data_IF_878143067296
#
_entry.id   IF_878143067296
#
_cell.length_a   1.000
_cell.length_b   1.000
_cell.length_c   1.000
_cell.angle_alpha   90.00
_cell.angle_beta   90.00
_cell.angle_gamma   90.00
#
_symmetry.space_group_name_H-M   'P 1'
#
loop_
_entity.id
_entity.type
_entity.pdbx_description
1 polymer ?
#
# COMPACT_ATOMS: atom_id res chain seq x y z
N UNK A 1 -11.35 17.63 -6.65
CA UNK A 1 -13.14 17.87 -6.63
C UNK A 1 -13.34 18.94 -5.41
N UNK A 2 -12.36 18.92 -4.20
CA UNK A 2 -13.19 19.92 -3.23
C UNK A 2 -12.81 20.83 -3.70
N UNK A 3 -11.72 21.22 -3.99
CA UNK A 3 -11.77 22.95 -4.55
C UNK A 3 -11.97 23.31 -5.84
N UNK A 4 -13.10 23.01 -7.00
CA UNK A 4 -14.23 22.88 -7.84
C UNK A 4 -15.51 22.70 -7.07
N UNK A 5 -15.78 22.13 -6.39
CA UNK A 5 -17.37 21.93 -5.84
C UNK A 5 -16.97 20.93 -4.19
N UNK A 6 -16.95 21.93 -3.47
CA UNK A 6 -17.21 21.21 -2.09
C UNK A 6 -18.39 19.89 -1.67
N UNK A 7 -19.10 20.94 -1.81
CA UNK A 7 -20.70 20.19 -1.64
C UNK A 7 -20.79 18.95 -2.27
N UNK A 8 -20.60 18.92 -3.71
CA UNK A 8 -20.59 17.39 -4.81
C UNK A 8 -19.38 16.39 -4.37
N UNK A 9 -18.30 16.68 -3.86
CA UNK A 9 -17.43 16.19 -3.54
C UNK A 9 -18.02 15.46 -1.98
N UNK A 10 -18.24 16.36 -1.11
CA UNK A 10 -18.89 15.50 0.27
C UNK A 10 -19.81 14.67 -0.34
N UNK A 11 -20.76 15.11 -0.72
CA UNK A 11 -21.84 13.96 -1.66
C UNK A 11 -21.30 12.62 -1.64
N UNK A 12 -20.10 12.90 -2.66
CA UNK A 12 -19.99 11.71 -3.81
C UNK A 12 -19.01 10.60 -2.92
N UNK A 13 -18.29 11.36 -1.56
CA UNK A 13 -17.43 10.51 -0.77
C UNK A 13 -17.83 10.16 0.20
N UNK A 14 -19.14 10.45 0.68
CA UNK A 14 -20.28 9.59 1.76
C UNK A 14 -20.84 8.72 0.81
N UNK A 15 -21.19 8.60 -0.49
CA UNK A 15 -21.90 7.46 -1.01
C UNK A 15 -21.36 6.61 -1.21
N UNK A 16 -20.01 6.51 -1.62
CA UNK A 16 -18.87 5.77 -1.21
C UNK A 16 -18.09 4.82 -0.38
N UNK A 17 -17.99 5.96 0.66
CA UNK A 17 -17.74 5.06 1.79
C UNK A 17 -19.12 4.36 2.50
N UNK A 18 -20.25 4.88 2.09
CA UNK A 18 -21.69 3.97 2.61
C UNK A 18 -21.89 2.52 1.46
N UNK A 19 -21.91 2.76 0.25
CA UNK A 19 -21.90 1.83 -0.87
C UNK A 19 -20.41 0.51 -0.45
N UNK A 20 -19.33 1.10 -0.25
CA UNK A 20 -18.17 -0.05 -0.25
C UNK A 20 -18.52 -0.47 1.22
N UNK A 21 -18.56 0.17 2.50
CA UNK A 21 -19.07 -0.65 3.79
C UNK A 21 -20.38 -1.50 3.73
N UNK A 22 -21.63 -1.07 2.93
CA UNK A 22 -22.52 -2.27 2.58
C UNK A 22 -22.01 -3.17 1.14
N UNK A 23 -21.26 -3.18 0.56
CA UNK A 23 -20.65 -4.49 0.03
C UNK A 23 -19.12 -4.09 -0.20
N UNK A 24 -18.59 -4.79 0.39
CA UNK A 24 -16.79 -4.76 0.26
C UNK A 24 -16.47 -5.35 -1.23
N UNK A 25 -15.11 -4.27 -1.68
CA UNK A 25 -15.09 -4.33 -3.04
C UNK A 25 -15.81 -3.83 -4.14
N UNK A 26 -17.11 -3.27 -4.14
CA UNK A 26 -17.93 -2.21 -4.83
C UNK A 26 -17.03 -1.67 -5.38
N UNK A 27 -16.02 -0.77 -4.56
CA UNK A 27 -15.30 1.02 -5.20
C UNK A 27 -14.73 0.09 -6.33
N UNK A 28 -13.86 -0.62 -5.97
CA UNK A 28 -13.03 -1.62 -7.23
C UNK A 28 -13.50 -2.12 -8.23
N UNK A 29 -14.82 -2.63 -8.41
CA UNK A 29 -15.75 -3.21 -9.27
C UNK A 29 -16.26 -1.89 -10.13
N UNK A 30 -16.52 -1.03 -9.47
CA UNK A 30 -16.93 0.39 -10.31
C UNK A 30 -15.89 0.84 -11.10
N UNK A 31 -14.61 1.27 -10.44
CA UNK A 31 -13.16 1.37 -10.78
C UNK A 31 -12.92 0.75 -12.40
N UNK A 32 -13.19 -0.73 -12.21
CA UNK A 32 -12.83 -1.73 -13.02
C UNK A 32 -13.61 -1.48 -14.40
N UNK A 33 -14.68 -1.26 -14.07
CA UNK A 33 -15.65 -1.05 -15.20
C UNK A 33 -16.04 0.25 -16.14
N UNK A 34 -15.20 1.47 -15.08
CA UNK A 34 -14.84 2.36 -16.11
C UNK A 34 -13.93 2.92 -17.00
N UNK A 35 -12.48 2.07 -16.18
CA UNK A 35 -11.31 1.92 -17.30
C UNK A 35 -12.00 0.78 -18.42
N UNK A 36 -12.78 -0.24 -18.53
CA UNK A 36 -13.14 -0.94 -19.50
C UNK A 36 -14.36 0.15 -20.10
N UNK A 37 -14.97 0.54 -19.43
CA UNK A 37 -15.56 1.35 -20.67
C UNK A 37 -14.88 2.64 -21.62
N UNK A 38 -13.77 2.92 -20.63
CA UNK A 38 -12.54 4.08 -21.40
C UNK A 38 -11.67 3.40 -22.65
N UNK A 39 -11.90 2.36 -22.60
CA UNK A 39 -11.15 1.52 -23.09
C UNK A 39 -9.43 1.32 -22.99
N UNK A 40 -9.26 1.54 -21.14
CA UNK A 40 -7.92 1.60 -21.32
C UNK A 40 -7.77 -0.03 -20.30
N UNK A 41 -6.84 -0.42 -21.14
CA UNK A 41 -6.04 -1.47 -20.99
C UNK A 41 -4.51 -1.33 -19.42
N UNK A 42 -5.19 -1.36 -18.94
CA UNK A 42 -3.64 -1.70 -17.64
C UNK A 42 -3.85 -2.56 -16.72
N UNK A 43 -2.86 -3.31 -16.36
CA UNK A 43 -3.19 -4.24 -14.91
C UNK A 43 -3.41 -3.10 -13.28
N UNK A 44 -4.50 -3.33 -13.09
CA UNK A 44 -5.39 -2.62 -12.19
C UNK A 44 -4.48 -2.87 -11.00
N UNK A 45 -3.73 -3.66 -10.02
CA UNK A 45 -2.85 -4.33 -9.19
C UNK A 45 -1.40 -3.68 -9.53
N UNK A 46 -0.99 -3.76 -10.48
CA UNK A 46 0.18 -3.03 -11.04
C UNK A 46 -0.28 -1.61 -10.77
N UNK A 47 -1.22 -0.80 -11.31
CA UNK A 47 -1.11 0.23 -11.36
C UNK A 47 -1.50 0.62 -9.91
N UNK A 48 -2.06 0.06 -9.10
CA UNK A 48 -2.44 0.73 -7.69
C UNK A 48 -0.97 0.25 -6.90
N UNK A 49 -0.34 -0.73 -7.21
CA UNK A 49 1.10 -0.88 -6.53
C UNK A 49 2.44 0.26 -6.98
N UNK A 50 2.27 1.22 -8.02
CA UNK A 50 3.15 2.22 -8.52
C UNK A 50 2.43 3.59 -7.43
N UNK A 51 1.08 3.47 -7.62
CA UNK A 51 0.48 4.61 -6.82
C UNK A 51 0.86 4.61 -5.60
N UNK A 52 1.32 3.09 -4.45
CA UNK A 52 1.01 3.04 -3.47
C UNK A 52 2.21 4.18 -2.42
N UNK A 53 3.35 4.75 -3.63
CA UNK A 53 3.78 5.54 -3.15
C UNK A 53 3.89 7.21 -2.83
N UNK A 54 2.48 7.53 -3.53
CA UNK A 54 2.06 9.18 -3.33
C UNK A 54 1.62 8.84 -2.17
N UNK A 55 2.00 10.34 -1.24
CA UNK A 55 1.62 10.60 0.13
C UNK A 55 -0.01 10.88 0.11
N UNK A 56 -0.79 10.13 0.95
CA UNK A 56 -2.28 10.32 0.89
C UNK A 56 -1.89 11.00 2.64
N UNK A 57 -2.67 12.26 2.29
CA UNK A 57 -2.52 12.86 4.05
C UNK A 57 -3.42 12.05 4.88
N UNK A 58 -4.40 11.44 4.73
CA UNK A 58 -5.15 10.58 5.69
C UNK A 58 -4.44 9.89 6.26
N UNK A 59 -3.00 9.11 5.79
CA UNK A 59 -2.39 8.43 6.81
C UNK A 59 -1.05 8.90 7.45
N UNK A 60 -0.79 10.21 7.25
CA UNK A 60 0.22 10.98 7.86
C UNK A 60 -0.14 10.93 9.20
N UNK A 61 0.53 10.84 10.05
CA UNK A 61 0.54 11.37 11.76
C UNK A 61 0.84 12.16 11.78
N UNK A 62 -0.54 13.59 12.48
CA UNK A 62 0.05 14.71 12.17
C UNK A 62 0.28 15.01 13.90
N UNK A 63 1.41 14.81 14.54
CA UNK A 63 2.46 14.55 15.23
C UNK A 63 3.65 15.29 15.33
N UNK A 64 4.14 15.79 16.34
CA UNK A 64 5.48 17.25 16.00
C UNK A 64 6.71 16.19 17.12
N UNK A 65 6.36 15.01 17.87
CA UNK A 65 6.91 14.45 18.05
C UNK A 65 7.77 13.16 17.40
N UNK A 66 8.97 13.50 17.82
CA UNK A 66 10.52 12.99 16.96
C UNK A 66 10.04 11.20 16.27
N UNK A 67 9.38 10.43 17.18
CA UNK A 67 8.68 9.36 17.24
C UNK A 67 7.43 8.70 16.18
N UNK A 68 7.04 9.91 16.27
CA UNK A 68 5.82 9.69 15.17
C UNK A 68 6.54 10.39 14.04
N UNK A 69 7.41 11.48 13.20
CA UNK A 69 7.97 11.81 12.56
C UNK A 69 8.50 10.60 11.87
N UNK A 70 9.01 9.65 12.66
CA UNK A 70 10.52 8.59 12.34
C UNK A 70 9.66 7.29 11.70
N UNK A 71 8.31 7.63 12.75
CA UNK A 71 7.46 6.28 11.96
C UNK A 71 6.86 6.50 10.29
N UNK A 72 6.48 7.90 10.19
CA UNK A 72 6.16 8.60 9.31
C UNK A 72 7.02 7.98 7.65
N UNK A 73 8.22 8.61 8.14
CA UNK A 73 9.89 8.53 7.40
C UNK A 73 9.61 7.03 6.98
N UNK A 74 9.83 6.09 7.87
CA UNK A 74 10.13 4.80 7.82
C UNK A 74 9.23 4.19 6.51
N UNK A 75 7.41 4.52 7.40
CA UNK A 75 6.54 3.85 6.51
C UNK A 75 6.32 4.78 4.76
N UNK A 76 6.91 5.51 5.43
CA UNK A 76 7.09 6.26 3.22
C UNK A 76 8.31 5.55 2.95
N UNK A 77 9.39 4.99 3.24
CA UNK A 77 10.54 4.78 2.43
C UNK A 77 10.04 3.25 2.16
N UNK A 78 9.64 2.48 3.04
CA UNK A 78 8.99 1.47 2.72
C UNK A 78 7.97 1.16 1.44
N UNK A 79 7.03 2.02 1.57
CA UNK A 79 5.77 2.31 0.29
C UNK A 79 6.62 2.63 -0.53
N UNK A 80 7.78 3.20 -0.42
CA UNK A 80 8.42 3.81 -2.18
C UNK A 80 9.40 2.80 -2.67
N UNK A 81 9.69 1.93 -1.49
CA UNK A 81 10.59 0.70 -1.90
C UNK A 81 9.65 -0.17 -2.95
N UNK A 82 8.62 -0.50 -2.45
CA UNK A 82 7.42 -1.37 -2.72
C UNK A 82 7.01 -1.04 -4.38
N UNK A 83 6.72 0.53 -4.36
CA UNK A 83 5.87 0.78 -5.33
C UNK A 83 7.01 0.89 -6.96
N UNK A 84 8.12 0.41 -6.19
CA UNK A 84 9.26 0.39 -7.65
C UNK A 84 8.87 -1.17 -8.31
N UNK A 85 8.45 -2.49 -7.69
CA UNK A 85 8.42 -3.43 -8.26
C UNK A 85 8.10 -3.73 -9.77
N UNK A 86 6.75 -2.99 -9.88
CA UNK A 86 6.39 -3.22 -11.30
C UNK A 86 7.78 -2.65 -12.24
N UNK A 87 8.21 -2.06 -11.95
CA UNK A 87 9.60 -1.59 -12.74
C UNK A 87 11.00 -2.25 -12.78
N UNK A 88 11.18 -2.95 -11.65
CA UNK A 88 12.45 -3.30 -10.99
C UNK A 88 12.31 -5.01 -11.41
N UNK A 89 11.17 -5.84 -11.47
CA UNK A 89 10.75 -7.09 -11.25
C UNK A 89 11.65 -8.41 -12.54
N UNK A 90 11.73 -7.35 -13.37
CA UNK A 90 12.06 -7.76 -14.79
C UNK A 90 13.67 -8.17 -15.08
N UNK A 91 14.25 -7.15 -14.42
CA UNK A 91 15.84 -6.93 -14.07
C UNK A 91 16.29 -8.05 -12.81
N UNK A 92 16.58 -8.74 -12.93
CA UNK A 92 16.92 -9.79 -11.53
C UNK A 92 17.98 -9.34 -10.83
N UNK A 93 19.18 -8.66 -11.15
CA UNK A 93 19.88 -7.35 -10.50
C UNK A 93 19.14 -6.57 -9.61
N UNK A 94 18.77 -5.67 -10.41
CA UNK A 94 18.45 -4.86 -9.48
C UNK A 94 17.01 -5.16 -8.46
N UNK A 95 15.91 -5.95 -9.22
CA UNK A 95 15.25 -6.65 -7.88
C UNK A 95 15.91 -7.58 -7.01
N UNK A 96 16.75 -8.49 -6.92
CA UNK A 96 17.41 -8.82 -5.52
C UNK A 96 18.22 -7.61 -4.92
N UNK A 97 18.16 -6.52 -5.16
CA UNK A 97 18.81 -5.27 -4.50
C UNK A 97 17.68 -4.82 -3.69
N UNK A 98 16.30 -4.49 -4.31
CA UNK A 98 15.15 -4.03 -3.84
C UNK A 98 14.81 -5.39 -2.89
N UNK A 99 14.91 -6.19 -3.34
CA UNK A 99 14.41 -7.40 -2.01
C UNK A 99 15.56 -7.13 -0.80
N UNK A 100 16.32 -6.60 -0.92
CA UNK A 100 17.55 -6.66 0.12
C UNK A 100 17.04 -5.05 1.08
N UNK A 101 16.56 -4.08 0.12
CA UNK A 101 16.21 -3.05 0.63
C UNK A 101 14.73 -2.87 1.13
N UNK A 102 13.86 -3.51 0.81
CA UNK A 102 12.67 -4.01 1.13
C UNK A 102 12.64 -4.88 2.58
N UNK A 103 13.72 -5.52 2.92
CA UNK A 103 14.45 -6.71 3.60
C UNK A 103 14.39 -5.55 5.08
N UNK A 104 15.23 -4.35 4.68
CA UNK A 104 16.14 -3.36 5.61
C UNK A 104 14.38 -2.47 5.96
N UNK A 105 13.89 -1.94 4.94
CA UNK A 105 12.56 -0.85 5.56
C UNK A 105 11.94 -1.77 6.08
N UNK A 106 11.90 -3.29 5.98
CA UNK A 106 10.62 -3.47 6.79
C UNK A 106 11.04 -3.70 8.80
N UNK A 107 12.28 -3.90 8.85
CA UNK A 107 12.87 -4.24 9.73
C UNK A 107 13.38 -2.75 10.79
N UNK A 108 12.91 -1.72 9.99
CA UNK A 108 13.35 -0.31 10.75
C UNK A 108 12.19 0.05 10.84
N UNK A 109 11.17 -0.65 10.16
CA UNK A 109 9.77 0.08 10.41
C UNK A 109 9.08 -0.93 11.18
N UNK A 110 9.70 -2.04 11.97
CA UNK A 110 9.29 -2.64 12.77
C UNK A 110 9.73 -2.51 13.97
N UNK A 111 10.66 -1.81 14.07
CA UNK A 111 11.78 -1.28 15.04
C UNK A 111 11.19 0.24 15.93
N UNK A 112 10.33 0.91 14.82
CA UNK A 112 9.73 1.83 15.72
C UNK A 112 7.71 1.59 15.80
N UNK A 113 7.62 0.27 15.33
CA UNK A 113 6.09 0.10 15.82
C UNK A 113 5.64 -0.44 16.90
N UNK A 114 4.65 -0.57 17.57
CA UNK A 114 3.92 -0.83 19.15
C UNK A 114 4.41 -2.32 18.55
N UNK A 115 4.10 -2.90 19.69
CA UNK A 115 4.60 -4.73 20.20
C UNK A 115 2.62 -4.95 19.41
N UNK A 116 1.71 -4.45 19.47
CA UNK A 116 0.80 -5.18 19.14
C UNK A 116 0.36 -5.44 17.27
N UNK A 117 1.27 -4.01 17.00
CA UNK A 117 0.64 -4.15 15.52
C UNK A 117 2.00 -4.86 14.74
N UNK A 118 3.23 -5.41 14.83
CA UNK A 118 4.15 -5.59 14.65
C UNK A 118 3.76 -7.72 14.52
N UNK A 119 2.53 -8.22 15.07
CA UNK A 119 2.42 -9.10 14.58
C UNK A 119 2.01 -9.43 13.44
N UNK A 120 0.87 -8.63 13.00
CA UNK A 120 0.10 -9.04 12.29
C UNK A 120 0.80 -8.73 10.59
N UNK A 121 1.74 -7.63 10.90
CA UNK A 121 2.67 -6.99 9.84
C UNK A 121 3.57 -7.84 9.83
N UNK A 122 4.56 -8.62 10.45
CA UNK A 122 5.54 -9.88 10.48
C UNK A 122 5.00 -10.98 9.41
N UNK A 123 3.56 -11.49 9.76
CA UNK A 123 2.58 -12.60 9.05
C UNK A 123 2.33 -12.01 7.52
N UNK A 124 2.20 -10.58 7.03
CA UNK A 124 2.14 -10.52 5.73
C UNK A 124 4.05 -10.08 5.35
N UNK A 125 4.71 -9.96 6.00
CA UNK A 125 5.87 -9.93 5.78
C UNK A 125 6.56 -11.14 5.67
N UNK A 126 6.27 -12.48 6.29
CA UNK A 126 6.89 -13.42 5.78
C UNK A 126 5.68 -14.11 4.55
N UNK A 127 4.44 -14.12 4.59
CA UNK A 127 3.79 -14.07 3.02
C UNK A 127 4.22 -13.38 2.17
N UNK A 128 4.97 -12.51 2.33
CA UNK A 128 5.57 -11.55 1.06
C UNK A 128 6.69 -12.55 0.56
N UNK A 129 7.44 -13.11 1.33
CA UNK A 129 8.95 -13.69 1.51
C UNK A 129 8.70 -14.88 0.91
N UNK A 130 7.31 -15.91 0.98
CA UNK A 130 7.22 -16.88 0.70
C UNK A 130 6.53 -16.63 -0.91
N UNK A 131 5.84 -15.97 -1.45
CA UNK A 131 5.31 -14.76 -2.57
C UNK A 131 6.75 -14.80 -3.49
N UNK A 132 7.47 -14.28 -2.92
CA UNK A 132 8.66 -13.63 -3.63
C UNK A 132 9.47 -15.43 -3.89
N UNK A 133 9.62 -15.99 -2.97
CA UNK A 133 10.12 -17.93 -2.88
C UNK A 133 9.22 -18.46 -4.18
N UNK A 134 7.87 -18.13 -4.10
CA UNK A 134 6.99 -18.80 -5.50
C UNK A 134 7.32 -18.52 -6.99
N UNK A 135 7.62 -16.74 -6.97
CA UNK A 135 7.83 -16.14 -7.88
C UNK A 135 9.10 -16.42 -8.44
N UNK A 136 10.21 -17.19 -7.76
CA UNK A 136 11.51 -17.28 -8.39
C UNK A 136 11.37 -18.66 -9.34
N UNK A 137 10.25 -19.52 -8.95
CA UNK A 137 9.50 -20.81 -9.19
C UNK A 137 9.41 -20.58 -10.87
N UNK A 138 8.10 -19.97 -10.42
CA UNK A 138 6.88 -19.78 -11.47
C UNK A 138 6.64 -18.45 -12.88
N UNK A 139 7.59 -17.44 -11.62
CA UNK A 139 7.56 -16.41 -12.94
C UNK A 139 6.19 -15.32 -12.98
N UNK A 140 5.63 -15.72 -12.07
CA UNK A 140 3.84 -15.07 -11.86
C UNK A 140 4.04 -13.53 -10.97
N UNK A 141 4.87 -12.27 -11.85
CA UNK A 141 4.80 -11.14 -11.39
C UNK A 141 3.51 -10.94 -10.60
N UNK A 142 2.20 -10.99 -11.15
CA UNK A 142 1.10 -10.78 -10.48
C UNK A 142 1.06 -10.75 -8.78
N UNK A 143 1.20 -12.29 -8.79
CA UNK A 143 1.06 -12.88 -7.16
C UNK A 143 2.07 -11.86 -6.02
N UNK A 144 3.41 -11.36 -6.64
CA UNK A 144 4.07 -10.32 -5.75
C UNK A 144 3.46 -8.93 -5.53
N UNK A 145 2.84 -8.74 -7.01
CA UNK A 145 2.30 -7.22 -6.83
C UNK A 145 1.33 -7.25 -5.92
N UNK A 146 0.44 -8.42 -5.94
CA UNK A 146 -1.00 -8.16 -4.77
C UNK A 146 0.02 -8.40 -3.38
N UNK A 147 1.04 -9.35 -3.27
CA UNK A 147 1.30 -9.36 -2.02
C UNK A 147 2.06 -8.05 -1.05
N UNK A 148 2.92 -7.78 -2.28
CA UNK A 148 3.10 -6.02 -2.42
C UNK A 148 1.94 -5.02 -1.60
N UNK A 149 1.47 -4.92 -2.28
CA UNK A 149 -0.03 -4.27 -2.33
C UNK A 149 -0.69 -4.55 -0.49
N UNK A 150 -0.53 -5.67 -0.45
CA UNK A 150 -1.34 -6.30 1.13
C UNK A 150 -0.26 -5.31 2.37
N UNK A 151 0.95 -5.62 1.87
CA UNK A 151 2.05 -4.41 2.71
C UNK A 151 1.94 -3.57 3.11
N UNK A 152 2.01 -2.77 1.67
CA UNK A 152 1.73 -1.22 1.85
C UNK A 152 0.08 -0.79 2.26
N UNK A 153 -0.84 -1.57 1.97
CA UNK A 153 -1.77 -1.74 3.70
C UNK A 153 -1.99 -1.46 4.75
N UNK A 154 -1.29 -2.41 5.01
CA UNK A 154 -1.01 -2.97 6.60
C UNK A 154 0.34 -1.79 7.25
N UNK A 155 1.02 -1.60 6.51
CA UNK A 155 1.81 -0.13 6.67
C UNK A 155 1.06 0.85 7.04
N UNK A 156 0.24 1.18 6.27
CA UNK A 156 -0.98 2.26 6.04
C UNK A 156 -1.88 2.21 8.01
N UNK A 157 -2.42 0.70 8.02
CA UNK A 157 -3.30 0.52 9.07
C UNK A 157 -2.31 0.45 10.44
N UNK A 158 -0.62 0.58 9.92
CA UNK A 158 -0.01 0.43 11.54
C UNK A 158 -0.21 2.33 11.66
N UNK A 159 0.31 3.56 10.86
CA UNK A 159 -0.06 5.04 10.99
C UNK A 159 -1.48 4.95 11.16
N UNK A 160 -2.85 4.73 10.91
CA UNK A 160 -3.68 4.99 11.39
C UNK A 160 -3.85 4.75 13.08
N UNK A 161 -3.54 3.75 13.43
CA UNK A 161 -3.73 3.48 14.61
C UNK A 161 -3.09 4.22 15.64
N UNK A 162 -1.61 4.69 15.40
CA UNK A 162 -0.94 5.59 15.89
C UNK A 162 -1.82 7.09 15.78
N UNK A 163 -2.47 7.40 14.82
CA UNK A 163 -3.86 8.42 14.91
C UNK A 163 -5.13 8.13 15.30
N UNK A 164 -5.46 7.28 15.98
CA UNK A 164 -6.66 6.69 16.75
C UNK A 164 -6.49 6.24 18.25
N UNK A 165 -5.40 5.70 18.61
CA UNK A 165 -4.98 5.00 19.41
C UNK A 165 -4.45 6.17 20.59
N UNK A 166 -5.17 7.21 20.55
CA UNK A 166 -4.32 8.68 21.70
C UNK A 166 -4.78 9.73 21.18
#
# INVERSE_FOLDING_TARGET
>A
MERINLSAAQTLRAAFIKAERENPGLTQDIIMKILEKKNVQINYTESLLRMAADEVEEFLVDRPEQEFQDLNEKARALKHILSKIPDEINDRVRFLQTIKDIASAIKELLDTALEHQKKEFVKYSKSFSDTLKTYFKDGKAINVFISANRLIHQTNLILQTFKTVI
#
